data_IF_310355706799
#
_entry.id   IF_310355706799
#
_cell.length_a   1.000
_cell.length_b   1.000
_cell.length_c   1.000
_cell.angle_alpha   90.00
_cell.angle_beta   90.00
_cell.angle_gamma   90.00
#
_symmetry.space_group_name_H-M   'P 1'
#
loop_
_entity.id
_entity.type
_entity.pdbx_description
1 polymer ?
#
# COMPACT_ATOMS: atom_id res chain seq x y z
N UNK A 1 -8.62 -21.15 -7.26
CA UNK A 1 -7.52 -20.75 -6.61
C UNK A 1 -7.06 -20.99 -5.46
N UNK A 2 -7.65 -21.54 -4.15
CA UNK A 2 -7.41 -22.31 -3.01
C UNK A 2 -6.19 -23.04 -3.19
N UNK A 3 -6.06 -24.17 -4.44
CA UNK A 3 -4.90 -24.52 -4.08
C UNK A 3 -3.85 -24.31 -4.84
N UNK A 4 -3.24 -22.56 -5.45
CA UNK A 4 -2.10 -22.50 -5.43
C UNK A 4 -1.65 -21.83 -3.84
N UNK A 5 -2.78 -21.50 -2.76
CA UNK A 5 -2.05 -20.54 -1.90
C UNK A 5 -2.01 -22.39 -0.45
N UNK A 6 -2.99 -23.13 -0.67
CA UNK A 6 -1.96 -24.85 -0.11
C UNK A 6 -0.73 -24.77 -0.25
N UNK A 7 -0.75 -25.06 -1.93
CA UNK A 7 0.81 -25.32 -2.06
C UNK A 7 1.92 -24.61 -1.49
N UNK A 8 1.34 -23.21 -1.48
CA UNK A 8 2.33 -21.99 -0.65
C UNK A 8 2.81 -22.33 0.60
N UNK A 9 1.42 -22.79 1.29
CA UNK A 9 1.37 -22.78 2.71
C UNK A 9 2.28 -24.39 3.17
N UNK A 10 1.95 -24.78 2.44
CA UNK A 10 2.74 -26.15 2.64
C UNK A 10 3.67 -26.61 2.19
N UNK A 11 4.71 -25.47 1.31
CA UNK A 11 5.91 -25.44 0.78
C UNK A 11 7.04 -24.27 0.80
N UNK A 12 6.53 -23.80 2.09
CA UNK A 12 6.66 -22.51 2.55
C UNK A 12 8.71 -21.93 2.42
N UNK A 13 9.26 -23.12 2.32
CA UNK A 13 10.53 -22.71 2.38
C UNK A 13 11.42 -22.55 1.12
N UNK A 14 10.60 -23.75 0.30
CA UNK A 14 11.00 -23.95 -1.25
C UNK A 14 10.89 -22.79 -2.02
N UNK A 15 9.34 -22.22 -2.24
CA UNK A 15 8.43 -20.99 -2.55
C UNK A 15 9.38 -19.66 -2.22
N UNK A 16 10.11 -19.67 -1.18
CA UNK A 16 11.07 -18.65 -0.31
C UNK A 16 12.21 -18.43 -1.06
N UNK A 17 12.80 -19.53 -1.31
CA UNK A 17 14.45 -20.26 -1.94
C UNK A 17 13.97 -19.60 -3.46
N UNK A 18 13.25 -19.51 -3.70
CA UNK A 18 13.29 -19.57 -5.17
C UNK A 18 12.97 -17.94 -5.54
N UNK A 19 11.90 -17.73 -4.83
CA UNK A 19 11.34 -16.01 -4.72
C UNK A 19 11.34 -15.13 -3.79
N UNK A 20 12.53 -15.60 -3.30
CA UNK A 20 12.90 -14.50 -1.69
C UNK A 20 11.76 -14.77 -0.77
N UNK A 21 11.25 -13.00 -0.33
CA UNK A 21 10.47 -12.44 0.82
C UNK A 21 9.42 -12.65 -0.18
N UNK A 22 9.03 -12.21 -1.51
CA UNK A 22 7.85 -11.49 -2.65
C UNK A 22 7.35 -12.68 -2.86
N UNK A 23 6.26 -13.28 -2.07
CA UNK A 23 5.20 -13.94 -2.56
C UNK A 23 4.11 -13.57 -3.12
N UNK A 24 3.89 -11.97 -3.72
CA UNK A 24 3.36 -11.70 -4.85
C UNK A 24 4.36 -12.03 -6.13
N UNK A 25 5.25 -12.40 -6.24
CA UNK A 25 5.74 -12.51 -7.84
C UNK A 25 5.70 -14.36 -7.71
N UNK A 26 5.33 -15.28 -6.83
CA UNK A 26 4.93 -16.48 -6.71
C UNK A 26 3.71 -16.56 -7.20
N UNK A 27 2.92 -15.97 -6.88
CA UNK A 27 1.66 -15.70 -6.81
C UNK A 27 1.33 -15.36 -8.54
N UNK A 28 2.12 -14.28 -9.04
CA UNK A 28 1.84 -13.66 -10.08
C UNK A 28 2.76 -15.03 -11.45
N UNK A 29 3.28 -15.64 -11.01
CA UNK A 29 4.27 -16.73 -11.77
C UNK A 29 3.55 -17.78 -11.91
N UNK A 30 2.55 -18.17 -10.95
CA UNK A 30 1.67 -19.62 -10.94
C UNK A 30 0.12 -19.09 -11.91
N UNK A 31 -0.47 -17.78 -11.39
CA UNK A 31 -1.26 -17.40 -12.42
C UNK A 31 -0.81 -17.65 -14.04
N UNK A 32 0.26 -16.81 -14.23
CA UNK A 32 0.72 -16.86 -15.63
C UNK A 32 1.05 -18.35 -16.47
N UNK A 33 0.90 -19.02 -15.51
CA UNK A 33 1.79 -20.51 -15.41
C UNK A 33 0.18 -20.96 -16.00
N UNK A 34 -0.94 -20.70 -15.33
CA UNK A 34 -2.27 -21.74 -14.73
C UNK A 34 -3.06 -21.29 -16.34
N UNK A 35 -2.60 -19.82 -16.33
CA UNK A 35 -3.88 -18.80 -16.84
C UNK A 35 -3.54 -18.67 -18.08
N UNK A 36 -2.42 -18.15 -18.93
CA UNK A 36 -1.33 -18.04 -19.79
C UNK A 36 -1.40 -16.10 -19.61
N UNK A 37 -1.87 -15.51 -18.78
CA UNK A 37 -1.89 -14.43 -19.15
C UNK A 37 -2.02 -13.43 -17.39
N UNK A 38 -1.47 -12.39 -17.09
CA UNK A 38 -1.72 -11.80 -15.71
C UNK A 38 -2.52 -10.75 -15.87
N UNK A 39 -4.21 -10.38 -15.64
CA UNK A 39 -5.16 -8.97 -16.03
C UNK A 39 -4.63 -8.64 -15.09
N UNK A 40 -4.60 -7.19 -15.04
CA UNK A 40 -4.13 -6.65 -14.09
C UNK A 40 -5.46 -5.26 -13.87
N UNK A 41 -6.34 -4.72 -12.86
CA UNK A 41 -7.35 -3.90 -12.97
C UNK A 41 -6.42 -2.54 -13.51
N UNK A 42 -7.67 -2.17 -14.09
CA UNK A 42 -7.24 -0.77 -14.65
C UNK A 42 -6.39 0.14 -13.34
N UNK A 43 -5.37 1.22 -14.13
CA UNK A 43 -3.79 1.91 -13.18
C UNK A 43 -4.77 3.08 -12.57
N UNK A 44 -5.81 3.02 -13.04
CA UNK A 44 -6.46 4.81 -11.98
C UNK A 44 -7.36 3.70 -10.76
N UNK A 45 -7.73 3.00 -10.67
CA UNK A 45 -8.21 2.50 -9.50
C UNK A 45 -7.30 2.26 -8.33
N UNK A 46 -6.43 1.38 -8.52
CA UNK A 46 -5.10 1.23 -7.46
C UNK A 46 -4.72 2.44 -7.37
N UNK A 47 -4.08 3.18 -6.43
CA UNK A 47 -3.30 3.80 -6.09
C UNK A 47 -2.31 3.65 -4.87
N UNK A 48 -1.28 4.28 -4.91
CA UNK A 48 -0.73 4.21 -3.82
C UNK A 48 -0.60 4.99 -3.24
N UNK A 49 -0.69 4.97 -1.83
CA UNK A 49 -0.57 5.93 -0.67
C UNK A 49 0.76 6.55 -0.94
N UNK A 50 1.75 5.75 -0.91
CA UNK A 50 2.90 6.71 -0.84
C UNK A 50 3.71 7.73 -1.79
N UNK A 51 3.51 7.09 -3.22
CA UNK A 51 3.87 7.52 -4.49
C UNK A 51 2.63 8.24 -5.20
N UNK A 52 1.19 8.09 -4.84
CA UNK A 52 0.54 9.03 -5.67
C UNK A 52 -0.40 10.10 -4.39
N UNK A 53 -0.71 9.86 -3.26
CA UNK A 53 -1.46 10.76 -2.04
C UNK A 53 -0.36 11.11 -1.48
N UNK A 54 0.82 10.64 -1.32
CA UNK A 54 1.72 11.77 -0.28
C UNK A 54 2.72 12.63 -1.59
N UNK A 55 3.01 13.71 -0.86
CA UNK A 55 3.83 14.54 -1.38
C UNK A 55 5.22 14.15 -1.63
N UNK A 56 6.39 14.61 -2.25
CA UNK A 56 7.64 14.49 -2.31
C UNK A 56 8.24 14.34 -0.49
N UNK A 57 9.20 13.40 -0.43
CA UNK A 57 9.66 13.11 1.12
C UNK A 57 9.85 14.46 1.55
N UNK A 58 10.81 15.35 1.28
CA UNK A 58 10.99 16.62 2.12
C UNK A 58 10.02 17.88 1.97
N UNK A 59 9.42 17.72 1.19
CA UNK A 59 7.37 18.54 1.28
C UNK A 59 6.79 17.96 2.13
N UNK A 60 6.54 16.73 2.83
CA UNK A 60 6.13 15.85 3.28
C UNK A 60 5.51 17.00 4.96
N UNK A 61 6.30 17.56 5.55
CA UNK A 61 6.36 18.20 6.84
C UNK A 61 5.33 19.83 6.29
N UNK A 62 5.37 19.82 5.38
CA UNK A 62 4.85 21.61 4.39
C UNK A 62 3.83 21.33 3.60
N UNK A 63 3.44 20.67 3.55
CA UNK A 63 2.33 20.18 1.86
C UNK A 63 1.47 18.87 2.40
N UNK A 64 0.09 19.70 2.05
CA UNK A 64 -1.45 18.34 2.67
C UNK A 64 -1.26 17.51 1.51
N UNK A 65 -1.60 15.83 1.52
CA UNK A 65 -2.05 15.20 0.79
C UNK A 65 -2.77 15.06 -0.08
N UNK A 66 -2.48 15.13 -1.09
CA UNK A 66 -4.21 15.13 -1.92
C UNK A 66 -4.78 14.33 -2.05
N UNK A 67 -6.14 14.56 -2.18
CA UNK A 67 -7.07 13.51 -2.50
C UNK A 67 -6.72 12.46 -3.64
N UNK A 68 -6.89 11.32 -3.82
CA UNK A 68 -6.91 10.46 -4.93
C UNK A 68 -7.53 10.76 -5.72
N UNK A 69 -7.58 10.65 -7.30
CA UNK A 69 -8.91 10.92 -8.02
C UNK A 69 -10.04 10.04 -7.51
N UNK A 70 -11.54 10.55 -8.25
CA UNK A 70 -12.66 10.06 -8.07
C UNK A 70 -12.56 8.38 -8.76
N UNK A 71 -11.84 7.95 -9.61
CA UNK A 71 -11.69 6.74 -10.26
C UNK A 71 -10.64 5.76 -9.33
N UNK A 72 -10.14 6.68 -8.76
CA UNK A 72 -9.51 5.74 -7.66
C UNK A 72 -10.39 4.80 -6.37
N UNK A 73 -10.37 3.40 -6.12
CA UNK A 73 -10.89 2.37 -5.72
C UNK A 73 -10.98 2.43 -4.78
N UNK A 74 -9.26 2.06 -5.06
CA UNK A 74 -8.39 1.20 -4.31
C UNK A 74 -7.23 2.13 -3.85
N UNK A 75 -6.72 2.23 -2.37
CA UNK A 75 -5.81 2.52 -2.10
C UNK A 75 -5.02 1.63 -1.14
N UNK A 76 -3.34 1.83 -1.93
CA UNK A 76 -2.23 0.45 -1.13
C UNK A 76 -1.42 1.57 -0.04
N UNK A 77 -1.65 0.62 0.91
CA UNK A 77 -0.63 1.01 1.79
C UNK A 77 0.40 0.10 2.13
N UNK A 78 1.53 0.33 1.19
CA UNK A 78 2.66 -0.74 1.02
C UNK A 78 3.70 -0.25 2.44
N UNK A 79 4.27 -1.08 2.77
CA UNK A 79 5.10 -0.93 4.00
C UNK A 79 4.65 -0.20 5.28
N UNK A 80 5.15 0.36 6.29
CA UNK A 80 5.06 0.44 7.67
C UNK A 80 4.39 1.29 7.97
N UNK A 81 3.72 1.90 7.24
CA UNK A 81 2.50 2.95 7.49
C UNK A 81 1.39 1.95 7.22
N UNK A 82 0.50 2.04 8.25
CA UNK A 82 -0.94 1.84 7.57
C UNK A 82 -2.15 2.83 7.93
N UNK A 83 -3.18 2.26 7.25
CA UNK A 83 -4.05 3.46 7.24
C UNK A 83 -4.76 4.42 8.91
N UNK A 84 -4.16 3.46 10.10
CA UNK A 84 -4.63 3.78 11.03
C UNK A 84 -3.43 5.54 11.73
N UNK A 85 -2.59 5.06 11.08
CA UNK A 85 -0.92 5.99 11.11
C UNK A 85 -0.93 6.65 10.12
N UNK A 86 -2.02 6.61 8.77
CA UNK A 86 -1.29 7.95 8.27
C UNK A 86 -3.15 8.63 8.56
N UNK A 87 -3.80 8.00 9.05
CA UNK A 87 -4.99 9.14 9.56
C UNK A 87 -4.64 9.92 10.84
N UNK A 88 -4.01 9.17 12.07
CA UNK A 88 -3.15 9.84 13.12
C UNK A 88 -1.72 11.06 12.71
N UNK A 89 -1.36 10.45 11.47
CA UNK A 89 -0.66 11.67 10.17
C UNK A 89 0.86 11.21 10.91
N UNK A 90 0.89 9.79 11.65
CA UNK A 90 2.21 9.68 12.35
C UNK A 90 3.03 8.28 11.78
N UNK A 91 4.38 8.52 11.27
CA UNK A 91 5.07 7.15 10.77
C UNK A 91 5.48 6.18 11.81
N UNK A 92 4.88 5.08 11.89
CA UNK A 92 5.42 4.33 12.88
C UNK A 92 7.09 3.35 13.19
N UNK A 93 7.61 3.46 13.73
CA UNK A 93 8.91 2.90 14.16
C UNK A 93 9.51 4.07 14.78
N UNK A 94 10.73 3.73 15.28
CA UNK A 94 11.73 4.20 16.09
C UNK A 94 13.02 4.71 15.12
N UNK A 95 13.50 5.82 14.22
CA UNK A 95 14.34 6.64 13.23
C UNK A 95 15.58 6.87 14.25
N UNK A 96 16.05 7.24 13.76
CA UNK A 96 17.71 8.21 14.28
C UNK A 96 16.95 9.63 14.14
N UNK A 97 17.42 10.91 15.08
CA UNK A 97 17.23 11.83 14.63
C UNK A 97 16.99 12.54 13.23
N UNK A 98 17.96 12.43 12.49
CA UNK A 98 18.37 12.69 11.22
C UNK A 98 17.50 12.33 10.34
N UNK A 99 16.97 11.52 10.78
CA UNK A 99 15.87 10.60 9.70
C UNK A 99 14.03 11.06 10.18
N UNK A 100 14.02 11.78 11.25
CA UNK A 100 12.64 12.27 11.89
C UNK A 100 12.48 13.91 11.00
N UNK A 101 13.23 14.61 9.91
CA UNK A 101 12.90 15.21 9.51
C UNK A 101 12.25 15.44 7.85
N UNK A 102 12.59 14.14 7.31
CA UNK A 102 11.76 14.07 6.38
C UNK A 102 10.57 12.49 6.30
N UNK A 103 10.67 12.02 7.49
CA UNK A 103 9.83 11.18 7.87
C UNK A 103 8.78 12.04 8.98
N UNK A 104 8.53 12.85 9.23
CA UNK A 104 7.85 13.99 9.66
C UNK A 104 6.45 13.86 9.14
N UNK A 105 4.75 13.34 9.45
CA UNK A 105 3.80 13.84 8.56
C UNK A 105 2.94 15.08 9.16
N UNK A 106 3.64 15.80 9.36
CA UNK A 106 3.20 16.84 10.28
C UNK A 106 2.37 17.80 10.10
N UNK A 107 2.77 17.87 8.42
CA UNK A 107 1.26 18.93 8.11
C UNK A 107 0.77 17.75 6.87
N UNK A 108 0.84 16.50 6.57
CA UNK A 108 0.50 15.48 6.07
C UNK A 108 -0.42 15.29 7.26
N UNK A 109 -1.43 15.55 7.39
CA UNK A 109 -2.61 15.24 7.96
C UNK A 109 -3.87 15.16 6.64
N UNK A 110 -3.46 13.73 6.26
CA UNK A 110 -4.39 13.22 5.14
C UNK A 110 -5.66 12.85 6.10
N UNK A 111 -5.41 13.32 7.54
CA UNK A 111 -6.85 12.68 8.50
C UNK A 111 -8.37 12.85 8.02
N UNK A 112 -8.06 14.27 7.44
CA UNK A 112 -9.66 14.73 7.18
C UNK A 112 -10.19 14.01 5.96
N UNK A 113 -9.74 14.39 5.08
CA UNK A 113 -10.55 13.12 3.87
C UNK A 113 -10.33 11.72 3.49
N UNK A 114 -9.27 11.48 4.28
CA UNK A 114 -9.33 9.64 4.31
C UNK A 114 -10.44 9.27 5.39
N UNK A 115 -9.94 10.23 6.94
CA UNK A 115 -11.35 9.52 7.91
C UNK A 115 -12.78 9.76 7.23
N UNK A 116 -12.98 10.91 6.48
CA UNK A 116 -14.07 11.25 5.76
C UNK A 116 -14.37 9.60 4.85
N UNK A 117 -13.30 9.39 4.19
CA UNK A 117 -14.09 8.56 2.96
C UNK A 117 -14.16 7.04 3.50
N UNK A 118 -13.39 6.91 4.49
CA UNK A 118 -13.22 5.18 5.35
C UNK A 118 -14.70 5.04 6.00
N UNK A 119 -15.42 6.15 6.70
CA UNK A 119 -16.56 6.32 7.21
C UNK A 119 -17.93 6.37 5.73
N UNK A 120 -17.38 6.76 4.55
CA UNK A 120 -18.15 6.80 3.54
C UNK A 120 -18.91 5.59 3.35
N UNK A 121 -20.52 5.38 2.25
CA UNK A 121 -21.26 4.48 2.00
C UNK A 121 -20.36 3.41 0.72
N UNK A 122 -19.12 4.54 0.23
CA UNK A 122 -18.37 3.51 -0.75
C UNK A 122 -16.81 3.68 -0.40
N UNK A 123 -16.28 2.83 0.54
CA UNK A 123 -15.02 3.28 1.64
C UNK A 123 -14.04 2.36 0.31
N UNK A 124 -13.36 3.97 0.21
CA UNK A 124 -11.93 2.78 -0.86
C UNK A 124 -11.28 1.99 0.21
N UNK A 125 -11.20 0.66 -0.30
CA UNK A 125 -10.58 -0.41 -0.41
C UNK A 125 -8.74 -0.37 0.48
N UNK A 126 -8.73 -0.29 1.68
CA UNK A 126 -7.32 0.05 1.88
C UNK A 126 -6.56 -1.06 2.17
N UNK A 127 -5.71 -1.76 1.25
CA UNK A 127 -4.77 -2.87 1.05
C UNK A 127 -3.46 -2.18 1.65
#
# INVERSE_FOLDING_TARGET
MQYITDYMEENLEAVQAKFKTASQEYLSSKVIENYGALTFWPAEWCRSFQFHVMPLRFLRAFVVPKCPPVAAKILIFHGKVNLPDAIKGKWPGTFPFWKKWYKRLRLAQPSFWLAQRARASRPILAL
#
